data_IF_124736293093
#
_entry.id   IF_124736293093
#
_cell.length_a   1.000
_cell.length_b   1.000
_cell.length_c   1.000
_cell.angle_alpha   90.00
_cell.angle_beta   90.00
_cell.angle_gamma   90.00
#
_symmetry.space_group_name_H-M   'P 1'
#
loop_
_entity.id
_entity.type
_entity.pdbx_description
1 polymer ?
#
# COMPACT_ATOMS: atom_id res chain seq x y z
N UNK A 1 -20.34 13.46 4.06
CA UNK A 1 -19.50 12.55 2.94
C UNK A 1 -18.84 10.83 3.99
N UNK A 2 -20.14 9.74 3.46
CA UNK A 2 -19.49 8.52 3.82
C UNK A 2 -18.56 8.06 3.23
N UNK A 3 -17.28 7.96 3.58
CA UNK A 3 -16.19 7.36 2.61
C UNK A 3 -15.85 5.90 3.13
N UNK A 4 -17.15 5.01 2.58
CA UNK A 4 -17.29 3.51 2.82
C UNK A 4 -15.64 2.68 2.04
N UNK A 5 -14.47 3.13 3.18
CA UNK A 5 -13.09 2.71 3.04
C UNK A 5 -13.14 1.88 3.66
N UNK A 6 -13.19 0.56 3.37
CA UNK A 6 -12.64 -0.44 4.48
C UNK A 6 -10.94 -0.99 4.16
N UNK A 7 -10.58 -1.35 5.21
CA UNK A 7 -9.04 -1.57 5.59
C UNK A 7 -9.23 -3.00 6.09
N UNK A 8 -8.62 -3.59 5.45
CA UNK A 8 -8.02 -5.07 5.74
C UNK A 8 -7.02 -5.06 7.14
N UNK A 9 -7.15 -6.05 7.60
CA UNK A 9 -6.37 -5.84 8.97
C UNK A 9 -7.31 -5.83 10.42
N UNK A 10 -8.93 -5.99 9.85
CA UNK A 10 -9.92 -5.60 11.24
C UNK A 10 -10.54 -6.96 11.14
N UNK A 11 -9.66 -8.59 11.79
CA UNK A 11 -10.26 -8.99 12.23
C UNK A 11 -11.35 -8.85 13.65
N UNK A 12 -11.07 -7.89 13.84
CA UNK A 12 -12.35 -7.60 15.29
C UNK A 12 -13.58 -7.48 14.87
N UNK A 13 -13.66 -6.49 13.97
CA UNK A 13 -14.59 -5.94 12.47
C UNK A 13 -15.28 -6.87 12.10
N UNK A 14 -14.46 -7.53 11.41
CA UNK A 14 -15.47 -8.86 10.91
C UNK A 14 -15.86 -10.12 12.21
N UNK A 15 -15.56 -10.86 12.89
CA UNK A 15 -15.65 -11.01 14.33
C UNK A 15 -16.87 -10.88 14.50
N UNK A 16 -16.86 -9.22 15.09
CA UNK A 16 -17.93 -8.61 15.21
C UNK A 16 -19.73 -8.50 14.33
N UNK A 17 -19.16 -8.47 13.48
CA UNK A 17 -20.04 -8.12 12.29
C UNK A 17 -20.80 -9.92 11.90
N UNK A 18 -20.19 -10.77 12.05
CA UNK A 18 -20.65 -12.28 11.73
C UNK A 18 -20.78 -12.91 12.96
N UNK A 19 -20.29 -12.18 14.03
CA UNK A 19 -20.70 -13.26 15.42
C UNK A 19 -20.41 -14.20 15.58
N UNK A 20 -18.86 -14.55 14.98
CA UNK A 20 -17.37 -15.34 15.02
C UNK A 20 -17.21 -15.53 16.67
N UNK A 21 -17.59 -14.98 17.65
CA UNK A 21 -16.82 -15.08 18.81
C UNK A 21 -15.47 -14.85 18.73
N UNK A 22 -14.68 -16.08 19.88
CA UNK A 22 -12.78 -15.85 19.73
C UNK A 22 -12.94 -17.15 18.67
N UNK A 23 -13.54 -17.46 18.15
CA UNK A 23 -13.00 -18.28 17.27
C UNK A 23 -11.49 -18.22 16.16
N UNK A 24 -10.25 -18.97 15.99
CA UNK A 24 -9.19 -18.76 15.16
C UNK A 24 -9.51 -18.43 14.00
N UNK A 25 -8.77 -16.88 13.80
CA UNK A 25 -9.39 -16.34 11.93
C UNK A 25 -7.51 -16.27 11.84
N UNK A 26 -7.39 -16.80 10.93
CA UNK A 26 -6.15 -16.52 10.18
C UNK A 26 -6.79 -15.00 9.30
N UNK A 27 -5.69 -14.17 9.23
CA UNK A 27 -5.71 -12.76 8.58
C UNK A 27 -4.74 -12.93 7.49
N UNK A 28 -5.67 -12.94 6.10
CA UNK A 28 -5.40 -12.89 5.05
C UNK A 28 -5.62 -11.50 4.42
N UNK A 29 -6.16 -10.76 4.88
CA UNK A 29 -6.48 -9.44 4.65
C UNK A 29 -5.61 -8.36 4.38
N UNK A 30 -4.86 -8.26 5.45
CA UNK A 30 -3.82 -7.45 5.92
C UNK A 30 -1.93 -7.95 5.04
N UNK A 31 -1.81 -7.43 4.04
CA UNK A 31 -0.40 -8.05 3.17
C UNK A 31 0.83 -7.70 4.69
N UNK A 32 1.25 -8.59 5.33
CA UNK A 32 2.02 -7.90 6.44
C UNK A 32 3.00 -8.70 5.80
N UNK A 33 4.17 -9.14 6.53
CA UNK A 33 5.35 -10.11 6.29
C UNK A 33 5.18 -10.83 7.32
N UNK A 34 4.96 -12.40 6.56
CA UNK A 34 4.22 -13.47 7.44
C UNK A 34 5.41 -13.68 8.89
N UNK A 35 6.93 -13.60 8.78
CA UNK A 35 7.67 -13.96 9.53
C UNK A 35 7.94 -12.72 10.49
N UNK A 36 6.71 -12.12 11.36
CA UNK A 36 6.37 -11.23 12.44
C UNK A 36 7.77 -10.32 12.02
N UNK A 37 7.42 -9.09 13.69
CA UNK A 37 8.48 -8.47 13.50
C UNK A 37 9.73 -8.71 13.69
N UNK A 38 11.31 -8.75 14.03
CA UNK A 38 12.09 -8.63 14.40
C UNK A 38 11.98 -8.75 15.75
N UNK A 39 12.54 -10.07 16.33
CA UNK A 39 12.37 -10.18 18.02
C UNK A 39 13.15 -9.10 19.17
N UNK A 40 13.91 -8.28 18.26
CA UNK A 40 14.94 -7.22 19.30
C UNK A 40 13.80 -5.83 19.11
N UNK A 41 12.99 -5.66 17.72
CA UNK A 41 11.88 -4.90 18.12
C UNK A 41 10.76 -4.90 18.74
N UNK A 42 10.77 -5.83 19.26
CA UNK A 42 9.67 -6.22 19.90
C UNK A 42 10.25 -5.73 21.43
N UNK A 43 11.39 -6.18 21.74
CA UNK A 43 12.17 -6.02 23.66
C UNK A 43 12.15 -4.63 23.20
N UNK A 44 12.77 -3.49 22.27
CA UNK A 44 12.77 -2.93 22.44
C UNK A 44 11.54 -1.37 22.36
N UNK A 45 10.89 -2.39 21.63
CA UNK A 45 9.07 -1.25 22.18
C UNK A 45 9.24 -2.02 23.66
N UNK A 46 8.96 -2.60 24.45
CA UNK A 46 8.62 -3.59 25.45
C UNK A 46 9.18 -2.10 26.68
N UNK A 47 10.87 -2.21 26.37
CA UNK A 47 11.65 -1.59 27.34
C UNK A 47 11.41 -0.02 26.88
N UNK A 48 10.88 0.33 26.12
CA UNK A 48 10.14 1.79 26.03
C UNK A 48 9.63 2.34 26.57
N UNK A 49 8.30 1.22 27.26
CA UNK A 49 7.14 1.38 28.21
C UNK A 49 7.54 1.67 29.30
N UNK A 50 8.80 1.62 29.40
CA UNK A 50 9.38 1.66 31.28
C UNK A 50 9.62 3.18 31.09
N UNK A 51 9.43 3.88 30.58
CA UNK A 51 9.89 5.79 30.41
C UNK A 51 8.55 6.02 29.88
N UNK A 52 7.51 5.56 29.66
CA UNK A 52 5.69 6.04 29.17
C UNK A 52 5.29 7.21 30.11
N UNK A 53 6.46 7.72 31.22
CA UNK A 53 6.31 8.90 32.03
C UNK A 53 6.48 10.14 31.49
N UNK A 54 7.22 10.02 30.51
CA UNK A 54 7.90 11.25 29.48
C UNK A 54 7.25 11.06 28.16
N UNK A 55 7.58 12.50 27.79
CA UNK A 55 7.63 12.67 26.44
C UNK A 55 8.31 11.97 25.63
N UNK A 56 7.92 11.31 24.50
CA UNK A 56 9.15 11.04 23.15
C UNK A 56 9.72 12.43 22.83
N UNK A 57 10.84 11.89 22.23
CA UNK A 57 12.20 13.30 21.87
C UNK A 57 11.03 14.16 20.39
N UNK A 58 10.94 15.52 20.65
CA UNK A 58 10.50 15.99 18.89
C UNK A 58 10.54 15.41 18.24
N UNK A 59 9.98 15.13 16.86
CA UNK A 59 10.33 14.53 15.19
C UNK A 59 11.25 13.27 15.84
N UNK A 60 11.09 12.38 16.84
CA UNK A 60 12.23 11.60 16.34
C UNK A 60 13.71 11.88 15.40
N UNK A 61 14.32 12.04 16.25
CA UNK A 61 15.64 12.74 15.56
C UNK A 61 16.68 11.27 15.45
N UNK A 62 16.41 10.91 16.39
CA UNK A 62 17.50 9.45 16.30
C UNK A 62 17.10 8.88 15.27
N UNK A 63 15.85 8.40 15.26
CA UNK A 63 14.92 7.49 13.94
C UNK A 63 15.58 7.96 12.65
N UNK A 64 15.12 9.74 12.43
CA UNK A 64 15.37 9.99 11.15
C UNK A 64 16.93 10.42 11.10
N UNK A 65 17.93 10.51 11.45
CA UNK A 65 19.17 10.26 11.49
C UNK A 65 19.37 8.94 10.73
N UNK A 66 18.97 8.23 11.58
CA UNK A 66 19.23 6.41 11.53
C UNK A 66 18.65 6.12 9.59
N UNK A 67 17.47 6.70 9.65
CA UNK A 67 17.25 5.99 8.39
C UNK A 67 17.43 7.30 7.19
N UNK A 68 18.20 8.35 7.25
CA UNK A 68 18.93 9.29 6.48
C UNK A 68 20.33 8.07 6.24
N UNK A 69 21.01 7.42 7.26
CA UNK A 69 22.20 7.10 6.96
C UNK A 69 21.45 5.55 6.72
N UNK A 70 20.45 5.16 6.46
CA UNK A 70 19.96 3.91 6.15
C UNK A 70 20.29 3.85 4.60
N UNK A 71 19.74 5.10 4.17
CA UNK A 71 19.19 5.28 2.99
C UNK A 71 20.31 6.62 2.13
N UNK A 72 21.53 6.62 2.43
CA UNK A 72 22.36 7.62 2.55
C UNK A 72 21.90 8.72 1.67
N UNK A 73 20.90 9.59 2.39
CA UNK A 73 20.77 10.59 2.27
C UNK A 73 20.74 11.51 3.34
N UNK A 74 20.72 12.75 2.65
CA UNK A 74 20.75 13.75 3.92
C UNK A 74 19.66 13.58 4.70
N UNK A 75 19.92 14.17 6.49
CA UNK A 75 18.89 14.12 7.40
C UNK A 75 17.81 15.13 7.33
N UNK A 76 18.01 16.26 6.54
CA UNK A 76 16.76 17.08 6.05
C UNK A 76 15.65 16.63 5.11
N UNK A 77 16.64 15.53 4.71
CA UNK A 77 15.23 14.89 3.65
C UNK A 77 14.69 14.11 3.85
N UNK A 78 14.13 13.76 5.54
CA UNK A 78 13.65 12.24 5.87
C UNK A 78 12.33 13.08 7.22
N UNK A 79 11.48 12.69 6.99
CA UNK A 79 10.70 12.99 8.01
C UNK A 79 9.73 11.80 8.63
N UNK A 80 9.59 11.44 9.80
CA UNK A 80 9.77 10.25 10.57
C UNK A 80 7.58 10.84 10.55
N UNK A 81 6.71 9.83 10.86
CA UNK A 81 5.41 10.10 11.12
C UNK A 81 4.94 8.72 12.20
N UNK A 82 3.50 8.53 12.60
CA UNK A 82 2.53 8.01 12.71
C UNK A 82 2.09 7.00 12.06
N UNK A 83 3.07 6.39 10.80
CA UNK A 83 2.84 5.63 9.93
C UNK A 83 2.08 6.73 8.92
N UNK A 84 2.45 5.78 7.19
CA UNK A 84 2.15 6.88 6.24
C UNK A 84 0.99 7.18 6.02
N UNK A 85 -0.14 6.91 6.97
CA UNK A 85 -1.55 7.67 6.80
C UNK A 85 -1.51 8.85 7.42
N UNK A 86 -0.47 8.97 8.71
CA UNK A 86 -0.67 10.43 9.04
C UNK A 86 0.18 11.45 7.89
N UNK A 87 1.22 10.90 7.00
CA UNK A 87 1.59 11.30 6.15
C UNK A 87 1.30 11.83 4.99
N UNK A 88 0.49 11.13 4.59
CA UNK A 88 -0.52 11.12 3.35
C UNK A 88 -1.62 12.40 4.04
N UNK A 89 -1.98 12.16 5.02
CA UNK A 89 -2.58 13.05 5.62
C UNK A 89 -2.16 15.10 5.71
N UNK A 90 -0.75 14.54 6.22
CA UNK A 90 0.19 15.92 6.12
C UNK A 90 0.60 16.33 4.70
N UNK A 91 0.39 15.88 3.89
CA UNK A 91 0.47 16.02 2.21
C UNK A 91 -0.44 16.66 1.62
N UNK A 92 -1.68 15.93 1.81
CA UNK A 92 -3.18 16.54 1.13
C UNK A 92 -3.53 18.13 2.00
N UNK A 93 -3.21 18.40 3.73
CA UNK A 93 -3.25 19.48 4.31
C UNK A 93 -2.41 21.12 3.98
N UNK A 94 -0.76 20.32 3.95
CA UNK A 94 0.30 21.22 3.60
C UNK A 94 -0.02 21.84 2.36
N UNK A 95 -0.42 20.94 1.68
CA UNK A 95 -0.08 21.51 -0.12
C UNK A 95 -1.40 22.41 -0.23
N UNK A 96 -2.47 22.53 0.53
CA UNK A 96 -4.00 22.74 0.15
C UNK A 96 -4.13 23.92 -0.24
N UNK A 97 -3.57 24.97 0.72
CA UNK A 97 -3.49 26.52 0.20
C UNK A 97 -2.43 26.66 -0.89
N UNK A 98 -1.31 26.24 -0.77
CA UNK A 98 -0.28 26.20 -2.16
C UNK A 98 -0.95 26.01 -3.31
N UNK A 99 -1.77 25.10 -3.47
CA UNK A 99 -2.58 24.21 -4.66
C UNK A 99 -3.07 25.42 -5.51
N UNK A 100 -4.24 25.75 -4.12
CA UNK A 100 -5.57 26.53 -4.30
C UNK A 100 -5.12 28.06 -4.95
N UNK A 101 -3.83 28.57 -4.42
CA UNK A 101 -3.17 30.15 -4.90
C UNK A 101 -2.67 29.56 -6.45
N UNK A 102 -1.90 28.55 -6.91
CA UNK A 102 -1.11 28.24 -8.12
C UNK A 102 -2.84 28.10 -8.74
N UNK A 103 -3.66 27.32 -8.67
CA UNK A 103 -4.45 27.00 -9.41
C UNK A 103 -5.70 28.31 -9.95
N UNK A 104 -5.65 29.42 -8.86
CA UNK A 104 -6.09 30.56 -8.96
C UNK A 104 -5.88 31.71 -9.40
N UNK A 105 -3.76 31.57 -9.79
CA UNK A 105 -3.05 31.94 -10.88
C UNK A 105 -3.17 31.60 -11.95
N UNK A 106 -3.20 30.15 -12.15
CA UNK A 106 -3.31 30.14 -13.68
C UNK A 106 -4.72 30.06 -14.25
N UNK A 107 -6.00 31.00 -13.32
CA UNK A 107 -6.62 31.56 -13.89
C UNK A 107 -8.03 29.83 -14.26
N UNK A 108 -7.72 29.08 -13.77
CA UNK A 108 -8.65 28.03 -12.99
C UNK A 108 -9.23 28.12 -11.79
N UNK A 109 -10.17 28.40 -11.57
CA UNK A 109 -10.65 28.83 -10.36
C UNK A 109 -11.16 27.24 -9.97
N UNK A 110 -11.32 25.99 -10.71
CA UNK A 110 -10.94 24.77 -10.23
C UNK A 110 -10.36 24.60 -9.04
N UNK A 111 -10.96 23.55 -7.97
CA UNK A 111 -10.00 23.17 -7.23
C UNK A 111 -8.68 22.67 -7.56
N UNK A 112 -7.86 22.38 -6.68
CA UNK A 112 -6.29 21.72 -6.68
C UNK A 112 -6.73 20.06 -7.41
N UNK A 113 -6.28 19.78 -8.47
CA UNK A 113 -6.53 18.18 -8.57
C UNK A 113 -5.44 17.14 -7.72
N UNK A 114 -6.15 16.08 -7.54
CA UNK A 114 -5.30 14.77 -7.34
C UNK A 114 -6.04 13.96 -8.10
N UNK A 115 -4.98 13.29 -8.91
CA UNK A 115 -4.56 12.46 -9.55
C UNK A 115 -4.09 11.06 -9.42
N UNK A 116 -5.06 10.33 -9.63
CA UNK A 116 -5.26 8.62 -8.71
C UNK A 116 -5.70 7.87 -9.94
N UNK A 117 -4.17 6.86 -9.94
CA UNK A 117 -4.42 5.67 -11.08
C UNK A 117 -5.34 4.44 -10.17
N UNK A 118 -6.56 4.69 -10.65
CA UNK A 118 -7.33 2.98 -9.87
C UNK A 118 -7.57 1.90 -10.32
N UNK A 119 -7.53 1.05 -9.85
CA UNK A 119 -7.96 0.99 -8.56
C UNK A 119 -6.63 0.99 -7.64
N UNK A 120 -7.04 2.17 -6.61
CA UNK A 120 -5.61 2.27 -6.11
C UNK A 120 -5.94 2.24 -4.59
N UNK A 121 -5.04 2.62 -3.44
CA UNK A 121 -5.21 2.43 -2.00
C UNK A 121 -6.35 3.67 -1.67
N UNK A 122 -7.31 3.53 -1.09
CA UNK A 122 -8.42 4.42 -0.62
C UNK A 122 -7.79 5.91 -0.08
N UNK A 123 -6.87 5.21 0.84
CA UNK A 123 -6.64 7.12 1.47
C UNK A 123 -6.33 8.47 0.46
N UNK A 124 -5.34 8.31 -0.12
CA UNK A 124 -4.99 9.11 -1.39
C UNK A 124 -6.70 9.67 -2.00
N UNK A 125 -7.86 8.82 -1.88
CA UNK A 125 -9.04 9.87 -2.58
C UNK A 125 -9.56 10.60 -1.24
N UNK A 126 -9.51 9.67 0.01
CA UNK A 126 -10.05 10.33 1.09
C UNK A 126 -9.44 11.33 1.50
N UNK A 127 -7.95 11.47 1.39
CA UNK A 127 -7.44 12.97 2.29
C UNK A 127 -7.44 13.93 0.83
N UNK A 128 -7.37 13.45 -0.60
CA UNK A 128 -7.76 14.28 -1.32
C UNK A 128 -9.06 14.98 -1.57
N UNK A 129 -10.47 14.76 -0.76
CA UNK A 129 -11.96 14.69 -0.57
C UNK A 129 -11.71 15.41 0.49
N UNK A 130 -11.24 15.59 1.70
CA UNK A 130 -10.97 15.68 2.66
C UNK A 130 -10.73 17.18 2.63
N UNK A 131 -9.22 17.49 1.76
CA UNK A 131 -8.78 18.78 1.39
C UNK A 131 -9.47 19.39 0.18
N UNK A 132 -10.52 19.45 0.01
CA UNK A 132 -10.96 19.92 -1.08
C UNK A 132 -10.63 19.46 -2.49
N UNK A 133 -9.69 18.75 -2.85
CA UNK A 133 -9.20 18.39 -4.16
C UNK A 133 -10.42 17.42 -4.80
N UNK A 134 -10.35 18.34 -6.12
CA UNK A 134 -10.55 17.13 -7.15
C UNK A 134 -10.27 16.34 -7.62
N UNK A 135 -10.43 14.86 -7.59
CA UNK A 135 -9.97 13.94 -8.31
C UNK A 135 -10.37 13.76 -9.34
N UNK A 136 -8.75 13.23 -10.56
CA UNK A 136 -8.93 12.96 -11.69
C UNK A 136 -8.34 11.48 -11.73
N UNK A 137 -9.28 10.91 -12.47
CA UNK A 137 -9.00 9.25 -12.08
C UNK A 137 -8.43 9.37 -13.70
N UNK A 138 -7.54 8.09 -13.73
CA UNK A 138 -6.19 7.87 -14.77
C UNK A 138 -6.40 5.71 -14.86
N UNK A 139 -6.44 5.49 -16.01
CA UNK A 139 -6.10 4.42 -16.13
C UNK A 139 -4.60 3.81 -16.15
N UNK A 140 -3.96 2.49 -15.63
CA UNK A 140 -2.82 2.40 -15.63
C UNK A 140 -1.76 2.78 -16.98
N UNK A 141 -2.38 2.58 -18.07
CA UNK A 141 -1.86 2.69 -19.05
C UNK A 141 -0.99 4.23 -19.13
N UNK A 142 -1.30 5.20 -18.01
CA UNK A 142 -0.83 7.21 -18.11
C UNK A 142 0.56 7.14 -17.70
N UNK A 143 1.16 6.18 -16.70
CA UNK A 143 2.67 6.04 -16.99
C UNK A 143 3.58 5.22 -17.64
N UNK A 144 2.77 4.84 -19.20
CA UNK A 144 3.50 4.82 -20.02
C UNK A 144 3.17 5.09 -21.59
N UNK A 145 2.64 6.54 -21.33
CA UNK A 145 2.34 7.32 -22.11
C UNK A 145 3.42 8.45 -22.30
N UNK A 146 3.38 8.07 -23.91
CA UNK A 146 4.64 9.50 -24.07
C UNK A 146 4.13 10.81 -24.05
N UNK A 147 4.92 11.66 -23.87
CA UNK A 147 5.22 12.86 -23.43
C UNK A 147 3.75 14.04 -24.39
N UNK A 148 3.37 13.54 -25.10
CA UNK A 148 2.82 14.77 -26.02
C UNK A 148 1.23 14.88 -25.79
N UNK A 149 0.96 14.43 -24.82
CA UNK A 149 -1.04 14.26 -24.61
C UNK A 149 -1.53 14.72 -23.16
N UNK A 150 -0.41 14.80 -22.33
CA UNK A 150 -1.25 15.12 -21.26
C UNK A 150 -1.48 16.66 -20.68
N UNK A 151 -2.85 17.11 -20.40
CA UNK A 151 -3.07 18.65 -20.16
C UNK A 151 -2.46 18.32 -18.46
N UNK A 152 -1.57 18.31 -18.29
CA UNK A 152 -0.70 18.82 -16.95
C UNK A 152 -0.19 20.28 -16.42
N UNK A 153 -1.44 20.68 -17.19
CA UNK A 153 -1.08 22.49 -16.52
C UNK A 153 -1.68 22.87 -15.34
N UNK A 154 -2.46 22.17 -14.50
CA UNK A 154 -2.87 21.88 -13.18
C UNK A 154 -2.12 21.92 -12.10
N UNK A 155 -2.31 22.65 -11.29
CA UNK A 155 -1.15 22.39 -10.02
C UNK A 155 -2.00 21.50 -9.16
N UNK A 156 -1.36 20.38 -8.76
CA UNK A 156 -2.11 18.95 -7.71
C UNK A 156 -0.71 17.85 -7.15
N UNK A 157 -1.11 16.59 -6.91
CA UNK A 157 -0.56 15.91 -6.29
C UNK A 157 -1.17 14.57 -7.19
N UNK A 158 -0.24 13.64 -7.72
CA UNK A 158 0.16 12.47 -8.16
C UNK A 158 0.54 11.39 -7.44
N UNK A 159 -0.93 10.56 -7.26
CA UNK A 159 -0.61 9.37 -6.16
C UNK A 159 -0.31 8.49 -6.72
N UNK A 160 0.65 7.22 -6.70
CA UNK A 160 0.71 6.04 -6.93
C UNK A 160 1.64 4.92 -6.33
N UNK A 161 0.75 3.76 -6.05
CA UNK A 161 1.65 2.48 -4.85
C UNK A 161 2.67 1.98 -5.89
N UNK A 162 4.00 1.59 -5.70
CA UNK A 162 4.92 1.04 -6.06
C UNK A 162 5.64 0.23 -5.04
N UNK A 163 4.57 -1.19 -5.28
CA UNK A 163 3.63 -1.87 -5.95
C UNK A 163 2.34 -1.22 -5.68
N UNK A 164 1.28 -1.12 -6.20
CA UNK A 164 0.07 -0.64 -6.61
C UNK A 164 -0.78 -1.86 -5.55
N UNK A 165 -1.34 -1.09 -4.47
CA UNK A 165 -2.33 -1.23 -3.73
C UNK A 165 -3.78 -1.24 -4.03
N UNK A 166 -4.44 -2.34 -4.68
CA UNK A 166 -4.80 -3.59 -4.40
C UNK A 166 -4.28 -4.90 -6.10
N UNK A 167 -3.36 -3.89 -6.82
CA UNK A 167 -3.36 -4.45 -8.08
C UNK A 167 -2.55 -5.26 -7.91
N UNK A 168 -0.74 -5.36 -7.26
CA UNK A 168 0.14 -5.57 -7.18
C UNK A 168 1.20 -5.37 -8.38
N UNK A 169 0.20 -4.57 -9.15
CA UNK A 169 1.41 -3.52 -10.34
C UNK A 169 2.42 -2.84 -9.88
N UNK A 170 4.06 -3.12 -10.12
CA UNK A 170 4.68 -2.13 -10.51
C UNK A 170 5.40 -1.27 -11.94
N UNK A 171 6.02 -0.30 -11.65
CA UNK A 171 6.80 0.33 -12.91
C UNK A 171 8.07 0.27 -12.73
N UNK A 172 8.52 0.88 -13.76
CA UNK A 172 10.42 1.07 -13.82
C UNK A 172 10.34 2.35 -13.77
N UNK A 173 11.48 2.49 -12.66
CA UNK A 173 12.04 3.20 -11.97
C UNK A 173 11.91 4.62 -12.97
N UNK A 174 13.01 4.72 -13.63
CA UNK A 174 12.74 5.94 -14.89
C UNK A 174 11.38 6.09 -15.80
N UNK A 175 10.59 5.27 -15.30
CA UNK A 175 9.24 5.85 -15.70
C UNK A 175 8.63 6.65 -14.81
N UNK A 176 8.28 6.79 -13.80
CA UNK A 176 8.29 7.72 -12.64
C UNK A 176 9.31 8.81 -12.75
N UNK A 177 10.46 8.73 -12.85
CA UNK A 177 11.66 9.59 -12.96
C UNK A 177 11.16 10.18 -13.95
N UNK A 178 10.78 9.83 -15.48
CA UNK A 178 10.85 11.02 -16.45
C UNK A 178 9.02 11.44 -16.32
N UNK A 179 8.13 10.47 -16.07
CA UNK A 179 7.03 11.21 -15.25
C UNK A 179 7.12 12.92 -14.51
N UNK A 180 8.14 12.19 -13.37
CA UNK A 180 7.96 13.74 -12.21
C UNK A 180 9.04 14.99 -13.25
N UNK A 181 9.69 14.89 -14.17
CA UNK A 181 10.45 15.52 -14.91
C UNK A 181 9.84 16.32 -16.00
N UNK A 182 8.49 15.42 -16.50
CA UNK A 182 7.98 16.08 -17.93
C UNK A 182 6.69 17.22 -16.65
N UNK A 183 6.74 16.78 -15.45
CA UNK A 183 4.93 17.60 -14.82
C UNK A 183 5.86 18.47 -13.12
N UNK A 184 6.56 19.19 -13.71
CA UNK A 184 7.00 20.02 -12.39
C UNK A 184 6.12 20.82 -11.75
N UNK A 185 4.78 20.85 -12.01
CA UNK A 185 3.85 21.73 -11.56
C UNK A 185 2.78 20.62 -10.56
N UNK A 186 3.26 19.37 -10.96
CA UNK A 186 2.38 17.94 -10.08
C UNK A 186 3.84 17.64 -8.76
N UNK A 187 3.37 17.13 -6.98
CA UNK A 187 3.81 16.79 -6.35
C UNK A 187 3.44 15.20 -6.62
N UNK A 188 4.85 14.08 -7.65
CA UNK A 188 4.34 12.79 -7.46
C UNK A 188 4.67 12.29 -5.92
N UNK A 189 3.18 11.36 -5.57
CA UNK A 189 4.13 10.70 -4.35
C UNK A 189 3.87 9.64 -4.51
N UNK A 190 4.71 8.71 -3.94
CA UNK A 190 5.34 7.35 -4.76
C UNK A 190 5.18 6.41 -3.38
N UNK A 191 3.78 5.66 -3.22
CA UNK A 191 4.54 4.83 -1.87
C UNK A 191 4.97 3.38 -2.20
N UNK A 192 5.78 3.31 -1.51
CA UNK A 192 6.60 2.04 -1.70
C UNK A 192 6.52 1.38 -0.53
N UNK A 193 5.54 1.32 0.30
CA UNK A 193 5.24 0.50 1.42
C UNK A 193 5.20 -0.43 1.32
N UNK A 194 4.97 -1.90 0.03
CA UNK A 194 5.34 -2.98 -0.02
C UNK A 194 6.73 -3.23 -1.15
N UNK A 195 7.57 -2.12 -1.45
CA UNK A 195 8.48 -2.79 -1.98
C UNK A 195 9.26 -3.15 -1.74
N UNK A 196 9.76 -3.18 -0.01
CA UNK A 196 11.01 -3.65 0.44
C UNK A 196 10.56 -4.95 0.40
N UNK A 197 9.63 -5.65 0.40
CA UNK A 197 9.36 -7.47 0.19
C UNK A 197 9.56 -7.56 -1.15
N UNK A 198 10.25 -7.14 -1.82
CA UNK A 198 10.16 -7.38 -3.71
C UNK A 198 11.61 -7.98 -3.81
N UNK A 199 12.26 -8.70 -4.39
CA UNK A 199 13.32 -8.68 -4.65
C UNK A 199 14.48 -8.36 -5.58
N UNK A 200 13.69 -7.66 -6.22
CA UNK A 200 14.04 -6.13 -6.99
C UNK A 200 14.30 -4.56 -6.25
N UNK A 201 13.84 -5.18 -5.05
CA UNK A 201 13.36 -3.59 -4.18
C UNK A 201 14.57 -2.31 -4.53
N UNK A 202 15.99 -2.78 -4.29
CA UNK A 202 16.77 -1.85 -4.63
C UNK A 202 17.05 -0.87 -5.73
N UNK A 203 16.53 -1.91 -7.13
CA UNK A 203 16.44 -1.84 -8.50
C UNK A 203 15.19 -0.46 -8.78
N UNK A 204 14.42 -0.85 -8.24
CA UNK A 204 12.67 0.33 -8.33
C UNK A 204 12.74 1.16 -7.10
N UNK A 205 13.75 1.42 -6.33
CA UNK A 205 13.43 2.07 -5.28
C UNK A 205 13.54 3.45 -6.01
N UNK A 206 12.61 4.81 -5.45
CA UNK A 206 12.50 6.25 -6.06
C UNK A 206 13.18 7.05 -4.50
N UNK A 207 13.91 6.06 -3.89
CA UNK A 207 14.27 7.49 -2.27
C UNK A 207 15.79 8.11 -3.07
N UNK A 208 16.37 7.63 -3.45
CA UNK A 208 17.60 8.45 -3.95
C UNK A 208 16.55 9.57 -5.23
N UNK A 209 16.02 9.24 -5.81
CA UNK A 209 15.28 10.30 -6.60
C UNK A 209 14.58 11.19 -6.32
N UNK A 210 13.33 11.02 -4.73
CA UNK A 210 13.33 12.13 -4.52
C UNK A 210 13.94 12.64 -3.76
N UNK A 211 15.49 12.23 -3.08
CA UNK A 211 15.94 12.72 -2.39
C UNK A 211 16.78 14.52 -3.22
N UNK A 212 16.69 13.70 -4.85
CA UNK A 212 17.10 15.22 -6.09
C UNK A 212 16.43 15.76 -6.09
N UNK A 213 14.76 15.76 -6.53
CA UNK A 213 13.76 16.42 -6.74
C UNK A 213 12.70 16.95 -6.06
N UNK A 214 12.62 18.26 -6.27
CA UNK A 214 11.17 19.57 -5.14
C UNK A 214 9.93 18.51 -5.52
N UNK A 215 9.89 18.10 -6.84
CA UNK A 215 8.36 17.55 -7.11
C UNK A 215 8.03 16.01 -7.27
N UNK A 216 9.20 14.85 -6.34
CA UNK A 216 9.03 13.66 -5.72
C UNK A 216 8.84 13.78 -4.32
N UNK A 217 8.30 12.69 -3.85
CA UNK A 217 7.59 12.50 -2.46
C UNK A 217 7.64 10.90 -2.71
N UNK A 218 8.72 9.94 -1.75
CA UNK A 218 8.46 8.63 -1.20
C UNK A 218 8.27 8.41 -0.22
N UNK A 219 6.82 7.58 0.54
CA UNK A 219 6.23 6.98 1.15
C UNK A 219 7.10 5.70 1.62
N UNK A 220 7.33 5.43 2.86
CA UNK A 220 8.04 3.96 3.26
C UNK A 220 7.24 3.96 4.46
N UNK A 221 6.83 2.74 5.10
CA UNK A 221 6.27 2.11 6.19
C UNK A 221 7.31 0.64 7.31
N UNK A 222 7.18 0.80 8.36
CA UNK A 222 7.56 -0.17 9.24
C UNK A 222 6.34 -1.21 9.06
N UNK A 223 5.28 -0.63 8.78
CA UNK A 223 4.10 -1.99 8.87
C UNK A 223 4.01 -2.99 8.10
N UNK A 224 4.49 -3.01 7.21
CA UNK A 224 4.34 -4.14 6.38
C UNK A 224 5.47 -5.09 6.01
N UNK A 225 6.72 -4.23 5.78
CA UNK A 225 8.17 -5.16 5.62
C UNK A 225 8.45 -5.86 7.26
N UNK A 226 8.51 -4.73 7.85
CA UNK A 226 8.58 -5.49 9.18
C UNK A 226 7.97 -6.08 10.09
N UNK A 227 6.45 -6.11 9.68
CA UNK A 227 5.61 -6.69 10.72
C UNK A 227 5.10 -5.78 11.68
N UNK A 228 4.84 -4.76 11.81
CA UNK A 228 4.86 -3.47 12.99
C UNK A 228 3.31 -2.86 13.08
N UNK A 229 2.34 -3.34 12.37
CA UNK A 229 1.10 -2.73 12.14
C UNK A 229 0.41 -2.12 13.15
N UNK A 230 1.16 -2.45 14.94
CA UNK A 230 0.09 -1.72 15.85
C UNK A 230 0.72 -0.84 16.66
N UNK A 231 2.58 -0.54 15.81
CA UNK A 231 3.14 0.64 16.41
C UNK A 231 3.20 2.03 15.82
N UNK A 232 2.11 1.98 14.53
CA UNK A 232 2.75 3.04 13.89
C UNK A 232 3.66 4.01 13.86
N UNK A 233 4.30 3.01 12.65
CA UNK A 233 5.35 3.99 12.31
C UNK A 233 5.76 4.07 10.76
N UNK A 234 6.17 5.29 10.27
CA UNK A 234 6.46 5.33 8.62
C UNK A 234 7.01 6.60 8.13
N UNK A 235 7.81 6.63 7.18
CA UNK A 235 8.83 7.58 6.63
C UNK A 235 8.09 8.27 5.79
N UNK A 236 8.71 9.06 5.08
CA UNK A 236 9.20 10.17 3.76
C UNK A 236 10.41 10.68 3.36
N UNK A 237 10.69 9.89 2.34
CA UNK A 237 11.78 10.91 1.90
C UNK A 237 11.16 12.14 0.44
N UNK A 238 12.27 13.24 0.55
CA UNK A 238 11.85 14.65 -0.35
C UNK A 238 12.55 15.34 -0.17
N UNK A 239 12.65 16.39 -0.55
CA UNK A 239 13.33 17.47 -0.97
C UNK A 239 13.61 18.13 0.61
N UNK A 240 14.51 19.53 1.10
CA UNK A 240 14.42 19.48 2.18
C UNK A 240 13.14 20.72 2.72
N UNK A 241 12.46 21.31 1.68
CA UNK A 241 11.27 22.49 1.80
C UNK A 241 10.65 21.86 1.71
N UNK A 242 10.41 20.07 0.92
CA UNK A 242 8.83 19.53 0.93
C UNK A 242 8.84 19.00 2.70
N UNK A 243 10.09 18.20 3.19
CA UNK A 243 10.29 18.09 4.62
C UNK A 243 10.08 19.15 5.73
N UNK A 244 10.70 20.23 5.05
CA UNK A 244 10.41 20.91 6.03
C UNK A 244 9.10 21.89 6.02
N UNK A 245 8.20 21.37 5.05
CA UNK A 245 6.58 21.79 4.70
C UNK A 245 5.63 20.89 5.76
N UNK A 246 5.94 20.07 5.56
CA UNK A 246 5.54 18.50 6.46
C UNK A 246 5.38 18.48 7.98
N UNK A 247 6.90 19.00 8.07
CA UNK A 247 7.31 19.03 10.08
C UNK A 247 6.25 20.39 10.25
N UNK A 248 6.11 21.65 9.34
CA UNK A 248 5.31 22.84 10.08
C UNK A 248 3.14 22.11 10.47
N UNK A 249 2.98 20.93 9.74
CA UNK A 249 1.64 20.81 9.74
C UNK A 249 1.39 19.54 10.73
N UNK A 250 2.89 18.59 11.16
CA UNK A 250 3.32 18.04 11.95
C UNK A 250 2.93 18.07 13.58
N UNK A 251 2.36 17.31 14.24
CA UNK A 251 2.36 17.41 16.03
C UNK A 251 3.94 16.67 16.17
N UNK A 252 4.69 17.67 16.85
CA UNK A 252 6.19 17.38 17.82
C UNK A 252 5.80 15.93 18.36
N UNK A 253 5.26 15.24 18.36
CA UNK A 253 4.69 14.09 19.35
C UNK A 253 4.15 12.89 18.73
N UNK A 254 4.44 13.32 17.10
CA UNK A 254 2.93 12.21 17.00
C UNK A 254 3.64 10.86 17.13
N UNK A 255 4.48 10.49 17.02
CA UNK A 255 5.68 9.18 17.36
C UNK A 255 5.83 8.77 18.26
N UNK A 256 5.34 7.27 19.00
CA UNK A 256 6.01 7.33 20.41
C UNK A 256 6.62 6.60 20.49
N UNK A 257 7.25 6.86 21.83
CA UNK A 257 8.77 5.93 22.40
C UNK A 257 9.36 4.26 22.26
N UNK A 258 7.68 3.92 22.43
CA UNK A 258 8.02 2.17 21.84
C UNK A 258 8.22 2.16 20.32
N UNK A 259 7.68 3.43 19.53
CA UNK A 259 7.34 3.18 17.99
C UNK A 259 8.95 3.18 17.27
N UNK A 260 9.59 4.35 17.97
CA UNK A 260 10.99 5.00 17.44
C UNK A 260 11.49 3.84 18.23
N UNK A 261 11.75 3.18 19.35
CA UNK A 261 12.33 1.93 19.81
C UNK A 261 12.69 0.66 18.62
N UNK A 262 11.45 0.38 18.65
CA UNK A 262 10.96 -0.53 17.75
C UNK A 262 11.32 -0.35 16.06
N UNK A 263 11.31 0.81 15.94
CA UNK A 263 11.88 0.88 14.25
C UNK A 263 13.43 1.13 14.26
N UNK A 264 14.01 1.81 14.93
CA UNK A 264 15.43 1.49 14.93
C UNK A 264 16.58 0.30 15.35
N UNK A 265 15.45 -0.22 16.51
CA UNK A 265 16.15 -2.05 16.93
C UNK A 265 15.94 -2.83 15.29
N UNK A 266 14.23 -2.30 14.74
CA UNK A 266 14.37 -3.48 13.75
C UNK A 266 15.59 -2.88 12.37
N UNK A 267 15.78 -1.88 12.02
CA UNK A 267 16.90 -1.51 11.26
C UNK A 267 18.69 -2.01 11.76
N UNK A 268 18.29 -2.47 12.75
CA UNK A 268 20.12 -2.97 13.43
C UNK A 268 19.86 -4.22 13.02
N UNK A 269 18.38 -5.19 12.49
CA UNK A 269 18.29 -6.80 11.95
C UNK A 269 18.61 -6.71 10.51
N UNK A 270 19.99 -6.03 9.74
CA UNK A 270 20.13 -5.96 8.12
C UNK A 270 19.23 -7.04 7.42
N UNK A 271 19.69 -8.12 7.80
CA UNK A 271 19.01 -9.28 7.40
C UNK A 271 18.02 -9.09 7.36
N UNK A 272 16.94 -8.99 8.02
CA UNK A 272 15.44 -9.62 8.33
C UNK A 272 14.86 -9.36 7.03
N UNK A 273 15.07 -8.47 5.91
CA UNK A 273 14.64 -8.10 5.25
C UNK A 273 14.62 -8.74 3.84
N UNK A 274 16.01 -9.26 3.53
CA UNK A 274 16.82 -10.22 3.05
C UNK A 274 16.33 -11.60 3.01
N UNK A 275 16.47 -12.55 4.55
CA UNK A 275 15.81 -13.21 4.99
C UNK A 275 14.37 -13.53 4.47
N UNK A 276 13.48 -12.70 4.80
CA UNK A 276 11.93 -12.41 4.48
C UNK A 276 11.97 -12.48 3.33
N UNK A 277 12.38 -11.55 2.12
CA UNK A 277 11.97 -11.65 0.78
C UNK A 277 12.73 -13.35 0.54
N UNK A 278 13.93 -13.97 0.70
CA UNK A 278 14.56 -15.04 0.16
C UNK A 278 13.21 -16.34 0.44
N UNK A 279 12.24 -16.19 1.61
CA UNK A 279 11.30 -17.40 1.60
C UNK A 279 10.10 -16.31 1.07
N UNK A 280 9.60 -14.96 1.22
CA UNK A 280 8.27 -14.92 0.33
C UNK A 280 8.15 -15.09 -1.14
N UNK A 281 9.44 -14.83 -1.56
CA UNK A 281 9.58 -14.51 -2.88
C UNK A 281 9.09 -15.45 -4.30
N UNK A 282 9.35 -16.69 -3.59
CA UNK A 282 8.95 -18.05 -4.40
C UNK A 282 7.50 -18.30 -3.55
N UNK A 283 7.07 -18.25 -2.15
CA UNK A 283 5.32 -18.40 -2.12
C UNK A 283 5.19 -17.96 -2.84
N UNK A 284 5.25 -16.48 -2.83
CA UNK A 284 4.39 -15.29 -3.75
C UNK A 284 4.38 -16.37 -5.01
N UNK A 285 5.01 -16.29 -6.07
CA UNK A 285 4.38 -17.32 -6.98
C UNK A 285 4.03 -18.56 -6.93
N UNK A 286 4.12 -19.15 -6.14
CA UNK A 286 3.56 -20.28 -5.82
C UNK A 286 1.97 -20.22 -5.71
N UNK A 287 1.69 -19.38 -4.66
CA UNK A 287 0.62 -18.83 -4.31
C UNK A 287 -0.34 -18.62 -5.46
N UNK A 288 0.17 -17.59 -6.29
CA UNK A 288 -0.55 -17.22 -7.58
C UNK A 288 -0.78 -18.42 -8.25
N UNK A 289 0.42 -19.40 -8.67
CA UNK A 289 0.11 -20.41 -9.36
C UNK A 289 -1.17 -21.17 -9.09
N UNK A 290 -0.98 -21.94 -7.95
CA UNK A 290 -2.23 -22.28 -7.12
C UNK A 290 -3.47 -21.85 -7.56
N UNK A 291 -3.86 -19.91 -7.14
CA UNK A 291 -4.77 -19.55 -7.29
C UNK A 291 -5.33 -19.85 -9.29
N UNK A 292 -4.86 -20.02 -9.49
CA UNK A 292 -4.44 -20.17 -10.73
C UNK A 292 -5.14 -21.04 -11.40
N UNK A 293 -5.20 -22.38 -10.42
CA UNK A 293 -5.30 -23.98 -10.78
C UNK A 293 -7.27 -23.65 -9.63
N UNK A 294 -7.67 -23.21 -9.42
CA UNK A 294 -8.93 -23.30 -8.25
C UNK A 294 -9.84 -22.68 -9.52
N UNK A 295 -11.22 -23.15 -10.05
CA UNK A 295 -12.08 -22.85 -11.05
C UNK A 295 -12.65 -21.39 -10.55
N UNK A 296 -13.15 -20.80 -11.39
CA UNK A 296 -13.74 -19.46 -10.75
C UNK A 296 -12.70 -18.02 -10.48
N UNK A 297 -11.70 -18.55 -10.15
CA UNK A 297 -10.57 -17.46 -9.83
C UNK A 297 -9.76 -17.48 -10.70
N UNK A 298 -9.05 -15.80 -10.69
CA UNK A 298 -8.33 -15.26 -11.49
C UNK A 298 -7.44 -14.11 -11.37
N UNK A 299 -6.40 -14.50 -11.02
CA UNK A 299 -5.76 -14.03 -10.54
C UNK A 299 -5.58 -12.67 -11.16
N UNK A 300 -5.58 -11.49 -10.78
CA UNK A 300 -5.53 -10.27 -11.98
C UNK A 300 -4.14 -9.71 -12.34
N UNK A 301 -2.91 -10.48 -11.62
CA UNK A 301 -1.62 -10.16 -12.22
C UNK A 301 -0.62 -11.27 -11.75
N UNK A 302 0.22 -11.75 -12.51
CA UNK A 302 0.54 -11.88 -13.95
C UNK A 302 -0.56 -12.76 -14.46
N UNK A 303 -0.02 -12.33 -15.68
CA UNK A 303 -0.72 -13.59 -16.55
C UNK A 303 -0.25 -14.87 -16.41
N UNK A 304 -1.16 -16.38 -16.31
CA UNK A 304 -0.87 -17.67 -16.50
C UNK A 304 0.74 -17.92 -16.47
N UNK A 305 1.30 -17.49 -17.67
CA UNK A 305 2.31 -17.66 -18.24
C UNK A 305 3.05 -16.68 -18.12
N UNK A 306 4.13 -16.55 -17.00
CA UNK A 306 4.99 -15.13 -16.95
C UNK A 306 6.06 -15.07 -17.66
N UNK A 307 5.75 -14.23 -18.81
CA UNK A 307 7.48 -14.01 -19.96
C UNK A 307 8.44 -13.53 -18.90
N UNK A 308 9.79 -13.74 -19.40
CA UNK A 308 10.82 -13.88 -18.98
C UNK A 308 11.36 -12.26 -18.70
N UNK A 309 11.70 -11.81 -17.53
CA UNK A 309 11.43 -10.66 -17.34
C UNK A 309 10.17 -10.07 -16.44
N UNK A 310 9.15 -11.12 -16.28
CA UNK A 310 8.72 -10.28 -15.44
C UNK A 310 8.65 -9.83 -14.02
N UNK A 311 7.91 -8.72 -13.94
CA UNK A 311 8.63 -8.42 -12.62
C UNK A 311 8.34 -9.24 -11.21
N UNK A 312 9.05 -9.28 -9.81
CA UNK A 312 8.92 -10.10 -8.98
C UNK A 312 7.51 -9.87 -8.65
N UNK A 313 6.23 -10.88 -7.76
CA UNK A 313 5.07 -10.43 -7.23
C UNK A 313 5.50 -9.87 -5.92
N UNK A 314 4.49 -8.89 -5.44
CA UNK A 314 4.44 -8.49 -3.88
C UNK A 314 3.86 -9.50 -3.05
N UNK A 315 3.99 -9.12 -1.75
CA UNK A 315 3.47 -10.40 -0.72
C UNK A 315 1.64 -10.43 -0.63
N UNK A 316 1.07 -10.17 -1.94
CA UNK A 316 -0.16 -10.43 -1.73
C UNK A 316 -0.36 -10.70 -3.54
N UNK A 317 -1.90 -10.98 -3.68
CA UNK A 317 -2.78 -11.10 -4.97
C UNK A 317 -3.65 -10.25 -5.23
N UNK A 318 -3.84 -9.81 -5.65
CA UNK A 318 -5.83 -9.64 -5.86
C UNK A 318 -6.34 -10.58 -6.88
N UNK A 319 -7.45 -10.94 -6.57
CA UNK A 319 -7.95 -12.40 -7.27
C UNK A 319 -9.35 -12.18 -7.68
N UNK A 320 -9.75 -11.96 -8.79
CA UNK A 320 -11.14 -12.13 -9.38
C UNK A 320 -11.82 -12.99 -9.43
N UNK A 321 -13.31 -13.31 -9.46
CA UNK A 321 -14.14 -14.43 -8.94
C UNK A 321 -14.69 -13.97 -10.66
N UNK A 322 -14.51 -15.31 -11.42
CA UNK A 322 -15.47 -15.29 -12.62
C UNK A 322 -15.85 -16.83 -12.68
N UNK A 323 -16.90 -16.98 -13.58
CA UNK A 323 -17.32 -18.34 -14.19
C UNK A 323 -17.74 -18.95 -12.33
N UNK A 324 -18.69 -18.50 -11.70
CA UNK A 324 -18.47 -18.72 -10.45
C UNK A 324 -20.20 -18.45 -9.89
N UNK A 325 -20.76 -19.15 -8.80
CA UNK A 325 -21.96 -18.31 -8.61
C UNK A 325 -21.87 -17.67 -7.15
N UNK A 326 -20.36 -17.43 -6.59
CA UNK A 326 -19.77 -16.70 -5.71
C UNK A 326 -20.11 -15.51 -6.00
N UNK A 327 -20.17 -14.35 -5.31
CA UNK A 327 -20.02 -13.15 -5.32
C UNK A 327 -18.75 -13.17 -3.82
N UNK A 328 -17.96 -11.78 -4.30
CA UNK A 328 -16.89 -11.49 -3.07
C UNK A 328 -17.17 -11.32 -1.71
N UNK A 329 -17.99 -10.57 -1.23
CA UNK A 329 -18.62 -10.18 -0.64
C UNK A 329 -18.70 -11.81 0.49
N UNK A 330 -20.09 -12.96 0.01
CA UNK A 330 -20.10 -14.09 -0.30
C UNK A 330 -19.24 -14.74 0.22
N UNK A 331 -18.33 -14.99 -0.48
CA UNK A 331 -16.61 -15.71 -0.35
C UNK A 331 -16.40 -15.22 1.09
N UNK A 332 -16.00 -13.77 1.26
CA UNK A 332 -15.02 -13.23 2.41
C UNK A 332 -15.74 -14.02 3.86
N UNK A 333 -17.74 -13.85 3.44
CA UNK A 333 -18.06 -14.51 5.11
C UNK A 333 -17.78 -16.09 4.76
N UNK A 334 -18.03 -16.66 3.55
CA UNK A 334 -17.91 -18.09 3.94
C UNK A 334 -16.79 -18.38 4.07
N UNK A 335 -15.45 -17.76 4.04
CA UNK A 335 -14.19 -17.48 4.78
C UNK A 335 -13.80 -17.86 5.93
N UNK A 336 -14.55 -16.70 6.60
CA UNK A 336 -14.57 -16.44 7.65
C UNK A 336 -15.31 -17.05 8.83
N UNK A 337 -16.50 -17.98 8.24
CA UNK A 337 -16.89 -18.49 8.95
C UNK A 337 -15.92 -19.98 9.31
N UNK A 338 -15.29 -20.33 8.20
CA UNK A 338 -14.09 -21.62 8.34
C UNK A 338 -12.09 -20.96 8.61
N UNK A 339 -12.65 -19.91 9.26
CA UNK A 339 -11.29 -19.39 9.79
C UNK A 339 -10.33 -18.65 8.34
N UNK A 340 -10.37 -18.06 8.10
CA UNK A 340 -9.90 -17.04 7.20
C UNK A 340 -11.16 -15.68 6.69
N UNK A 341 -10.19 -14.99 6.93
CA UNK A 341 -9.82 -13.10 6.72
C UNK A 341 -9.26 -12.56 5.49
N UNK A 342 -10.16 -12.55 4.36
CA UNK A 342 -9.56 -12.25 3.28
C UNK A 342 -9.97 -10.68 3.08
N UNK A 343 -9.40 -9.71 1.96
CA UNK A 343 -9.40 -8.57 2.18
C UNK A 343 -10.71 -8.70 0.66
N UNK A 344 -11.83 -8.64 0.82
CA UNK A 344 -13.33 -8.03 -0.04
C UNK A 344 -12.47 -6.95 -0.80
N UNK A 345 -12.43 -6.55 -2.02
CA UNK A 345 -12.38 -4.99 -2.66
C UNK A 345 -13.20 -4.85 -3.75
N UNK A 346 -14.77 -5.07 -3.49
CA UNK A 346 -15.45 -4.35 -4.60
C UNK A 346 -15.67 -2.84 -4.13
N UNK A 347 -15.14 -2.51 -3.11
CA UNK A 347 -15.31 -0.75 -2.50
C UNK A 347 -14.12 -0.11 -3.28
N UNK A 348 -13.63 -1.16 -4.48
CA UNK A 348 -12.11 0.04 -5.17
C UNK A 348 -12.89 0.35 -6.46
N UNK A 349 -13.13 1.78 -7.08
CA UNK A 349 -13.58 1.77 -8.26
C UNK A 349 -12.80 0.92 -8.85
N UNK A 350 -13.71 0.02 -10.21
CA UNK A 350 -13.16 -0.65 -11.04
C UNK A 350 -13.16 -2.09 -10.80
N UNK A 351 -13.68 -2.70 -9.36
CA UNK A 351 -13.37 -4.02 -8.89
C UNK A 351 -14.93 -4.30 -8.43
N UNK A 352 -15.98 -3.57 -8.71
CA UNK A 352 -17.05 -3.75 -8.29
C UNK A 352 -17.51 -5.02 -8.70
N UNK A 353 -19.10 -5.51 -8.35
CA UNK A 353 -19.21 -6.96 -9.26
C UNK A 353 -19.58 -6.26 -10.48
N UNK A 354 -19.49 -7.55 -11.23
CA UNK A 354 -20.24 -7.03 -12.71
C UNK A 354 -19.18 -5.98 -13.37
N UNK A 355 -17.90 -5.62 -12.90
CA UNK A 355 -17.14 -4.97 -13.72
C UNK A 355 -16.35 -5.85 -14.87
N UNK A 356 -15.26 -5.34 -15.48
CA UNK A 356 -15.73 -6.56 -16.81
C UNK A 356 -14.16 -6.60 -16.66
N UNK A 357 -13.25 -7.99 -17.10
CA UNK A 357 -12.33 -8.28 -17.32
C UNK A 357 -11.72 -8.67 -18.85
N UNK A 358 -10.96 -7.58 -19.26
CA UNK A 358 -10.15 -8.27 -20.58
C UNK A 358 -9.58 -9.57 -20.60
N UNK A 359 -10.30 -10.70 -21.12
CA UNK A 359 -9.81 -11.39 -21.35
C UNK A 359 -8.97 -12.05 -22.92
N UNK A 360 -7.97 -13.11 -22.94
CA UNK A 360 -7.35 -12.93 -24.33
C UNK A 360 -8.88 -13.20 -25.87
N UNK A 361 -9.83 -13.48 -25.50
CA UNK A 361 -10.81 -13.98 -26.72
C UNK A 361 -12.34 -13.24 -26.00
N UNK A 362 -12.44 -12.63 -24.70
CA UNK A 362 -13.85 -11.95 -24.75
C UNK A 362 -13.86 -11.50 -22.77
N UNK A 363 -14.85 -10.16 -23.14
CA UNK A 363 -15.07 -9.40 -21.72
C UNK A 363 -15.83 -10.49 -21.38
N UNK A 364 -15.33 -10.44 -20.13
CA UNK A 364 -15.70 -11.43 -18.90
C UNK A 364 -16.52 -10.74 -17.71
N UNK A 365 -17.55 -10.67 -17.22
CA UNK A 365 -18.11 -10.09 -15.96
C UNK A 365 -17.61 -10.69 -14.57
N UNK A 366 -17.11 -10.31 -14.01
CA UNK A 366 -16.68 -10.37 -12.48
C UNK A 366 -17.58 -10.46 -11.10
N UNK A 367 -17.37 -11.64 -10.88
CA UNK A 367 -18.22 -11.52 -9.33
C UNK A 367 -17.55 -11.02 -8.10
N UNK A 368 -17.07 -9.42 -8.37
CA UNK A 368 -15.85 -8.92 -7.48
C UNK A 368 -14.36 -9.73 -7.30
N UNK A 369 -13.97 -9.00 -6.59
CA UNK A 369 -12.68 -9.20 -5.71
C UNK A 369 -12.00 -9.62 -4.90
N UNK A 370 -11.00 -10.16 -4.92
CA UNK A 370 -10.70 -10.71 -3.34
C UNK A 370 -9.09 -10.39 -2.93
N UNK A 371 -8.13 -9.67 -2.22
CA UNK A 371 -7.10 -9.50 -2.20
C UNK A 371 -6.72 -10.53 -1.23
N UNK A 372 -5.58 -10.93 -1.33
CA UNK A 372 -4.87 -12.72 -0.44
C UNK A 372 -3.95 -12.35 -0.19
N UNK A 373 -3.21 -12.18 1.12
CA UNK A 373 -1.83 -11.49 1.76
C UNK A 373 -1.23 -13.12 1.27
N UNK A 374 -0.01 -13.02 1.13
CA UNK A 374 1.09 -14.20 1.15
C UNK A 374 1.67 -14.40 2.43
N UNK A 375 1.10 -15.26 2.83
CA UNK A 375 2.02 -15.84 3.99
C UNK A 375 2.57 -17.06 4.32
N UNK A 376 2.98 -17.74 5.24
CA UNK A 376 3.68 -19.15 5.60
C UNK A 376 3.39 -20.41 4.36
N UNK A 377 4.16 -21.04 3.59
CA UNK A 377 3.43 -22.18 2.85
C UNK A 377 1.90 -23.06 4.05
N UNK A 378 2.29 -23.57 4.92
CA UNK A 378 1.15 -24.04 5.43
C UNK A 378 -0.05 -23.40 6.01
N UNK A 379 -0.09 -22.43 5.67
CA UNK A 379 -1.01 -21.04 6.30
C UNK A 379 -1.84 -21.18 4.99
N UNK A 380 -1.20 -20.62 3.75
CA UNK A 380 -1.29 -20.91 1.83
C UNK A 380 -2.09 -21.75 1.61
N UNK A 381 -1.28 -22.61 2.15
CA UNK A 381 -1.74 -24.46 1.67
C UNK A 381 -3.33 -24.56 1.91
N UNK A 382 -3.73 -24.44 3.45
CA UNK A 382 -4.89 -24.23 4.18
C UNK A 382 -5.89 -23.31 3.54
N UNK A 383 -5.67 -22.18 3.41
CA UNK A 383 -6.45 -21.26 2.72
C UNK A 383 -6.96 -21.57 0.58
N UNK A 384 -5.84 -22.19 0.15
CA UNK A 384 -5.94 -22.74 -0.68
C UNK A 384 -7.17 -23.79 -1.19
N UNK A 385 -6.89 -24.74 0.12
CA UNK A 385 -8.31 -26.09 0.25
C UNK A 385 -9.46 -25.49 0.62
N UNK A 386 -9.58 -24.32 1.44
CA UNK A 386 -10.87 -23.86 1.94
C UNK A 386 -11.50 -23.69 0.60
N UNK A 387 -10.69 -22.32 0.05
CA UNK A 387 -10.88 -21.36 -1.01
C UNK A 387 -12.13 -22.80 -2.04
N UNK A 388 -10.93 -23.94 -2.65
CA UNK A 388 -11.29 -24.62 -3.30
C UNK A 388 -12.68 -25.70 -2.82
N UNK A 389 -13.13 -26.18 -1.38
CA UNK A 389 -14.10 -26.34 -1.03
C UNK A 389 -15.56 -25.55 -0.80
N UNK A 390 -15.45 -24.44 -0.33
CA UNK A 390 -16.21 -23.07 -0.96
C UNK A 390 -16.81 -23.27 -2.11
N UNK A 391 -16.20 -22.69 -2.97
CA UNK A 391 -15.99 -22.74 -4.61
C UNK A 391 -17.13 -23.54 -4.96
N UNK A 392 -16.77 -24.99 -4.85
CA UNK A 392 -17.32 -26.35 -5.45
C UNK A 392 -18.56 -26.12 -4.32
N UNK A 393 -19.40 -25.59 -3.38
CA UNK A 393 -20.20 -25.82 -2.67
C UNK A 393 -21.57 -24.72 -3.40
N UNK A 394 -22.73 -25.00 -3.10
CA UNK A 394 -23.70 -23.99 -3.36
C UNK A 394 -23.89 -22.63 -2.20
N UNK A 395 -23.70 -21.65 -2.56
CA UNK A 395 -23.43 -19.88 -2.00
C UNK A 395 -24.68 -19.96 -1.31
N UNK A 396 -25.89 -21.10 -1.91
CA UNK A 396 -27.45 -20.49 -1.23
C UNK A 396 -27.76 -22.08 -0.43
N UNK A 397 -26.79 -23.08 -0.01
CA UNK A 397 -27.34 -24.15 0.61
C UNK A 397 -26.99 -24.00 2.27
#
# INVERSE_FOLDING_TARGET
MKFPITHGGDPSGIRRRLGLGSAPLLDFSASLNPFGPPPAAIEAAREALGRADRYPEPGAPRLTERLAEYHGVPVDRVIVGAGVTELIGLIGQSLREVLAFHAQALGDPSKPLSHLIDPTYGEYRRISALNEMRAQVWGEHILGWEQDVLPWEAAGIFWTGHPNNPTGRTWNRSTIERFADATLGLLTVVDECFLPLMTDADDRTLIGAAAARDNLLVLRSFTKPYGLPGLRVGYAVGSPDMITRLRQYQDPWTVTAPAEAAALAALEDLDFLERSVEQLAPESTRLVDRLWEIPGLRPAWPDRVRPAGTPPLPNFALVSLTQTDWDSARLQEALAFRGFFVRECSDHPGLEVGSLLTGPDQLVATRGHIRVAVRKPEENDRLLKVLNEVLRSDPNG
#
